data_IF_183803747520
#
_entry.id   IF_183803747520
#
_cell.length_a   1.000
_cell.length_b   1.000
_cell.length_c   1.000
_cell.angle_alpha   90.00
_cell.angle_beta   90.00
_cell.angle_gamma   90.00
#
_symmetry.space_group_name_H-M   'P 1'
#
loop_
_entity.id
_entity.type
_entity.pdbx_description
1 polymer ?
#
# COMPACT_ATOMS: atom_id res chain seq x y z
N UNK A 1 -4.70 -4.74 14.41
CA UNK A 1 -3.06 -5.59 14.32
C UNK A 1 -3.19 -4.69 12.92
N UNK A 2 -2.46 -4.01 12.52
CA UNK A 2 -1.86 -2.93 11.57
C UNK A 2 -2.36 -4.08 10.07
N UNK A 3 -3.01 -3.83 9.50
CA UNK A 3 -3.33 -4.34 7.92
C UNK A 3 -2.62 -4.53 7.03
N UNK A 4 -1.78 -3.32 6.64
CA UNK A 4 -0.62 -3.40 5.91
C UNK A 4 0.78 -4.52 6.54
N UNK A 5 0.64 -4.63 7.97
CA UNK A 5 1.39 -5.30 8.69
C UNK A 5 1.28 -6.56 8.38
N UNK A 6 -0.19 -7.08 8.30
CA UNK A 6 -0.43 -8.38 8.21
C UNK A 6 -0.44 -8.93 6.83
N UNK A 7 -0.39 -7.94 5.99
CA UNK A 7 -0.31 -8.21 4.35
C UNK A 7 1.21 -9.18 3.89
N UNK A 8 2.56 -8.38 4.86
CA UNK A 8 3.71 -8.88 4.70
C UNK A 8 4.17 -9.82 6.13
N UNK A 9 3.45 -10.24 7.15
CA UNK A 9 3.79 -11.05 7.76
C UNK A 9 2.18 -12.48 7.42
N UNK A 10 1.80 -12.64 6.45
CA UNK A 10 1.23 -13.53 6.05
C UNK A 10 -0.41 -13.93 7.03
N UNK A 11 -0.29 -13.08 7.45
CA UNK A 11 -1.54 -13.16 8.06
C UNK A 11 -3.06 -12.57 7.71
N UNK A 12 -2.96 -11.83 6.30
CA UNK A 12 -4.16 -11.46 5.89
C UNK A 12 -4.10 -11.41 4.24
N UNK A 13 -4.77 -11.51 3.32
CA UNK A 13 -4.67 -11.69 1.79
C UNK A 13 -4.02 -10.31 1.49
N UNK A 14 -2.83 -10.26 0.36
CA UNK A 14 -2.96 -9.29 -0.10
C UNK A 14 -3.68 -8.54 -1.17
N UNK A 15 -4.70 -9.17 -1.29
CA UNK A 15 -5.69 -8.63 -2.31
C UNK A 15 -6.50 -7.55 -1.88
N UNK A 16 -7.03 -8.18 -0.61
CA UNK A 16 -8.50 -7.60 0.27
C UNK A 16 -7.28 -6.20 1.05
N UNK A 17 -6.28 -6.02 1.39
CA UNK A 17 -4.94 -5.04 1.49
C UNK A 17 -5.37 -4.14 0.70
N UNK A 18 -4.79 -4.55 -0.43
CA UNK A 18 -4.45 -3.79 -1.61
C UNK A 18 -6.02 -2.91 -2.07
N UNK A 19 -7.60 -3.57 -1.93
CA UNK A 19 -8.52 -3.13 -2.08
C UNK A 19 -8.84 -1.90 -0.92
N UNK A 20 -8.69 -2.22 0.44
CA UNK A 20 -8.64 -0.93 1.51
C UNK A 20 -8.21 0.07 1.09
N UNK A 21 -6.44 -0.35 0.50
CA UNK A 21 -5.88 1.25 0.76
C UNK A 21 -6.30 1.83 -0.71
N UNK A 22 -6.40 1.07 -1.65
CA UNK A 22 -7.30 1.66 -3.32
C UNK A 22 -8.50 2.74 -2.51
N UNK A 23 -8.97 2.05 -1.69
CA UNK A 23 -10.70 2.72 -1.36
C UNK A 23 -9.89 4.02 -0.75
N UNK A 24 -9.47 3.82 0.49
CA UNK A 24 -9.09 4.82 0.91
C UNK A 24 -8.11 6.41 0.53
N UNK A 25 -7.62 5.58 -0.65
CA UNK A 25 -6.23 6.20 -1.55
C UNK A 25 -7.33 7.19 -2.21
N UNK A 26 -8.30 6.46 -2.94
CA UNK A 26 -9.25 7.38 -3.88
C UNK A 26 -10.12 8.45 -3.27
N UNK A 27 -10.90 8.03 -1.96
CA UNK A 27 -11.52 8.93 -1.46
C UNK A 27 -10.43 9.84 -0.63
N UNK A 28 -9.20 9.63 -0.03
CA UNK A 28 -8.40 11.23 0.48
C UNK A 28 -8.04 11.76 -0.92
N UNK A 29 -7.50 11.32 -2.17
CA UNK A 29 -6.89 12.23 -3.60
C UNK A 29 -7.87 12.19 -3.97
N UNK A 30 -9.32 11.77 -4.55
CA UNK A 30 -10.01 12.01 -5.00
C UNK A 30 -9.54 11.59 -6.66
N UNK A 31 -9.14 10.86 -7.22
CA UNK A 31 -8.46 10.31 -8.27
C UNK A 31 -9.73 9.95 -9.24
N UNK A 32 -9.44 10.58 -10.86
CA UNK A 32 -10.37 9.99 -11.58
C UNK A 32 -10.09 8.50 -11.83
N UNK A 33 -9.14 7.68 -11.46
CA UNK A 33 -9.26 6.47 -12.11
C UNK A 33 -9.96 5.30 -11.46
N UNK A 34 -10.01 4.52 -12.17
CA UNK A 34 -10.69 3.31 -11.27
C UNK A 34 -10.04 2.55 -10.67
N UNK A 35 -10.65 2.87 -9.28
CA UNK A 35 -10.22 1.62 -7.89
C UNK A 35 -9.95 0.43 -7.82
N UNK A 36 -10.34 0.03 -8.56
CA UNK A 36 -10.22 -1.69 -8.94
C UNK A 36 -8.66 -1.45 -10.16
N UNK A 37 -8.15 -1.00 -10.70
CA UNK A 37 -7.12 -0.62 -11.36
C UNK A 37 -5.99 -0.40 -10.29
N UNK A 38 -6.28 0.66 -9.12
CA UNK A 38 -5.54 0.82 -8.39
C UNK A 38 -4.84 -0.15 -7.04
N UNK A 39 -6.09 -1.04 -7.40
CA UNK A 39 -6.36 -2.50 -6.10
C UNK A 39 -5.36 -3.27 -6.91
N UNK A 40 -5.28 -3.86 -8.27
CA UNK A 40 -4.73 -4.75 -8.97
C UNK A 40 -3.41 -4.29 -8.89
N UNK A 41 -2.70 -2.93 -9.37
CA UNK A 41 -1.48 -2.74 -9.02
C UNK A 41 -1.18 -3.01 -7.98
N UNK A 42 -1.73 -2.38 -6.77
CA UNK A 42 -1.40 -2.65 -5.46
C UNK A 42 -1.12 -3.93 -5.10
N UNK A 43 -2.10 -5.03 -5.42
CA UNK A 43 -1.53 -6.50 -5.49
C UNK A 43 -0.48 -7.03 -5.80
N UNK A 44 -0.09 -6.36 -6.97
CA UNK A 44 1.05 -7.08 -7.57
C UNK A 44 1.84 -6.33 -7.00
N UNK A 45 2.25 -5.24 -6.46
CA UNK A 45 3.35 -4.42 -6.00
C UNK A 45 3.23 -5.66 -4.62
N UNK A 46 2.23 -5.02 -3.56
CA UNK A 46 2.45 -5.85 -2.34
C UNK A 46 3.30 -7.15 -1.84
N UNK A 47 2.64 -8.21 -3.03
CA UNK A 47 3.10 -9.73 -3.40
C UNK A 47 4.97 -9.88 -3.93
N UNK A 48 4.98 -8.57 -4.74
CA UNK A 48 6.28 -8.65 -5.21
C UNK A 48 7.60 -8.18 -4.29
N UNK A 49 6.77 -7.40 -3.31
CA UNK A 49 7.35 -6.78 -2.31
C UNK A 49 7.59 -7.94 -1.32
N UNK A 50 6.54 -8.64 -1.12
CA UNK A 50 6.04 -9.77 0.32
C UNK A 50 7.72 -11.12 -0.20
N UNK A 51 7.28 -11.22 -1.68
CA UNK A 51 7.95 -12.43 -1.96
C UNK A 51 9.59 -12.03 -1.85
N UNK A 52 9.99 -10.78 -2.20
CA UNK A 52 11.40 -10.54 -2.22
C UNK A 52 11.69 -10.40 -0.39
N UNK A 53 11.03 -10.20 0.62
CA UNK A 53 11.68 -10.97 1.61
C UNK A 53 12.14 -12.48 1.90
N UNK A 54 11.57 -13.13 1.15
CA UNK A 54 11.49 -14.48 1.50
C UNK A 54 11.32 -15.46 3.12
N UNK A 55 10.35 -14.62 3.69
CA UNK A 55 9.35 -14.66 5.09
C UNK A 55 10.28 -14.65 6.04
N UNK A 56 11.51 -14.00 5.69
CA UNK A 56 12.54 -13.20 7.04
C UNK A 56 11.96 -11.18 7.34
N UNK A 57 10.57 -11.27 6.73
CA UNK A 57 9.61 -9.93 7.25
C UNK A 57 10.56 -8.71 8.20
N UNK A 58 11.51 -7.83 8.48
CA UNK A 58 11.42 -7.11 9.20
C UNK A 58 10.90 -5.65 9.43
N UNK A 59 10.94 -5.43 10.75
CA UNK A 59 10.19 -3.93 11.29
C UNK A 59 10.90 -3.29 9.82
N UNK A 60 12.40 -3.06 9.83
CA UNK A 60 12.55 -1.64 9.27
C UNK A 60 12.59 -1.79 7.42
N UNK A 61 11.91 -2.99 7.04
CA UNK A 61 11.85 -3.00 5.78
C UNK A 61 10.06 -3.22 5.36
N UNK A 62 9.43 -2.60 6.29
CA UNK A 62 8.61 -1.73 6.39
C UNK A 62 8.23 -0.54 5.61
N UNK A 63 9.56 -0.09 6.10
CA UNK A 63 10.19 1.53 5.48
C UNK A 63 9.65 1.91 4.13
N UNK A 64 10.99 0.69 4.11
CA UNK A 64 11.07 0.34 2.32
C UNK A 64 9.72 0.25 1.48
N UNK A 65 8.82 -0.82 2.24
CA UNK A 65 7.55 -1.05 1.59
C UNK A 65 6.63 -0.51 1.56
N UNK A 66 6.53 0.74 2.41
CA UNK A 66 5.85 2.11 2.10
C UNK A 66 6.54 2.68 1.31
N UNK A 67 7.63 3.33 1.05
CA UNK A 67 7.75 4.26 0.25
C UNK A 67 7.86 3.37 -1.21
N UNK A 68 8.60 2.48 -1.10
CA UNK A 68 8.00 1.90 -2.88
C UNK A 68 6.34 1.62 -3.04
N UNK A 69 5.58 1.04 -2.02
CA UNK A 69 3.58 1.24 -2.49
C UNK A 69 3.38 3.00 -2.43
N UNK A 70 4.02 4.30 -2.01
CA UNK A 70 4.09 5.55 -2.32
C UNK A 70 4.07 5.46 -3.61
N UNK A 71 5.30 5.66 -4.08
CA UNK A 71 5.65 5.44 -5.22
C UNK A 71 4.62 5.10 -6.32
N UNK A 72 4.33 4.32 -6.22
CA UNK A 72 3.48 3.42 -7.43
C UNK A 72 1.80 4.43 -7.50
N UNK A 73 1.67 4.67 -6.16
CA UNK A 73 0.68 5.48 -5.81
C UNK A 73 0.38 7.02 -6.70
N UNK A 74 2.26 7.34 -6.68
CA UNK A 74 2.05 9.01 -7.36
C UNK A 74 2.06 8.86 -8.51
N UNK A 75 1.88 7.63 -9.16
CA UNK A 75 1.35 7.20 -10.70
C UNK A 75 -0.16 7.21 -11.44
N UNK A 76 -0.59 7.20 -9.97
CA UNK A 76 -1.71 7.61 -10.23
C UNK A 76 -2.46 8.63 -9.46
N UNK A 77 -1.75 10.10 -8.77
CA UNK A 77 -2.06 10.59 -8.02
C UNK A 77 -0.85 11.79 -7.66
N UNK A 78 -0.15 12.07 -9.40
CA UNK A 78 0.80 12.98 -9.81
C UNK A 78 1.00 14.00 -8.76
N UNK A 79 0.42 14.98 -8.49
CA UNK A 79 -0.31 16.01 -7.68
C UNK A 79 -0.26 15.85 -6.35
N UNK A 80 -0.46 14.67 -5.31
CA UNK A 80 -0.45 14.46 -3.87
C UNK A 80 0.97 14.53 -3.46
N UNK A 81 1.82 14.63 -4.31
CA UNK A 81 3.08 15.20 -3.57
C UNK A 81 3.86 13.60 -2.96
N UNK A 82 5.23 12.78 -2.70
CA UNK A 82 5.94 11.78 -2.06
C UNK A 82 4.98 11.47 -0.59
N UNK A 83 5.30 13.19 0.40
CA UNK A 83 5.16 13.43 1.50
C UNK A 83 3.80 12.87 1.86
N UNK A 84 2.57 13.24 1.21
CA UNK A 84 1.20 13.22 1.69
C UNK A 84 1.49 11.51 1.31
N UNK A 85 1.12 10.92 0.27
CA UNK A 85 1.17 9.34 0.13
C UNK A 85 1.70 8.69 1.07
N UNK A 86 3.27 9.43 1.32
CA UNK A 86 3.74 8.13 2.62
C UNK A 86 3.35 7.99 3.85
N UNK A 87 2.47 9.80 4.37
CA UNK A 87 1.62 10.04 5.61
C UNK A 87 0.68 9.52 5.66
N UNK A 88 -0.21 9.01 4.47
CA UNK A 88 -1.60 8.28 4.25
C UNK A 88 -1.23 6.94 4.41
N UNK A 89 -0.18 6.10 4.04
CA UNK A 89 0.07 5.18 3.81
C UNK A 89 0.69 4.54 5.16
N UNK A 90 1.29 5.34 5.93
CA UNK A 90 1.78 5.16 7.22
C UNK A 90 0.06 5.41 8.37
N UNK A 91 -0.88 6.57 8.00
CA UNK A 91 -1.76 6.28 8.59
C UNK A 91 -3.04 5.26 8.43
N UNK A 92 -2.77 4.67 7.60
CA UNK A 92 -3.24 3.43 6.64
C UNK A 92 -2.88 2.39 7.32
N UNK A 93 -1.67 2.13 8.31
CA UNK A 93 -1.05 0.77 8.62
C UNK A 93 -1.33 1.12 9.86
N UNK A 94 -1.97 2.46 10.71
CA UNK A 94 -2.33 2.42 11.92
C UNK A 94 -4.13 2.15 12.20
N UNK A 95 -4.76 2.65 11.26
CA UNK A 95 -5.96 3.03 11.31
C UNK A 95 -6.83 1.80 11.23
N UNK A 96 -6.67 0.51 10.30
CA UNK A 96 -7.19 -0.84 10.55
C UNK A 96 -6.56 -1.75 11.28
#
# INVERSE_FOLDING_TARGET
MNFLFNAFTGSTNPGDVAWAVARAFAREFNVVENVNNIAASLTTKIRAIYNSFGGDFAWSDLGGAILDIGELLLTFAPSAGLWRITKFLWASANIL
#
